data_IF_154622988659
#
_entry.id   IF_154622988659
#
_cell.length_a   1.000
_cell.length_b   1.000
_cell.length_c   1.000
_cell.angle_alpha   90.00
_cell.angle_beta   90.00
_cell.angle_gamma   90.00
#
_symmetry.space_group_name_H-M   'P 1'
#
loop_
_entity.id
_entity.type
_entity.pdbx_description
1 polymer ?
#
# COMPACT_ATOMS: atom_id res chain seq x y z
N UNK A 1 22.81 -0.77 42.66
CA UNK A 1 21.54 -0.27 43.60
C UNK A 1 20.67 -1.42 44.16
N UNK A 2 20.23 -0.79 45.40
CA UNK A 2 19.46 -1.54 46.28
C UNK A 2 18.38 -1.95 45.47
N UNK A 3 17.68 -3.11 45.74
CA UNK A 3 16.32 -3.59 45.29
C UNK A 3 15.50 -2.85 45.62
N UNK A 4 15.52 -2.02 46.92
CA UNK A 4 14.35 -0.82 47.16
C UNK A 4 14.47 0.23 46.43
N UNK A 5 15.81 0.99 46.31
CA UNK A 5 16.01 2.17 44.88
C UNK A 5 15.50 1.78 43.43
N UNK A 6 15.47 0.54 43.48
CA UNK A 6 15.21 -0.07 42.23
C UNK A 6 13.58 -0.03 42.40
N UNK A 7 12.77 -0.48 42.77
CA UNK A 7 11.29 -0.29 43.32
C UNK A 7 10.91 0.48 43.32
N UNK A 8 11.77 1.64 44.05
CA UNK A 8 11.09 3.48 44.10
C UNK A 8 11.21 4.02 42.99
N UNK A 9 12.46 3.93 41.87
CA UNK A 9 12.26 4.23 40.52
C UNK A 9 11.21 3.81 39.92
N UNK A 10 11.14 2.37 40.07
CA UNK A 10 9.47 1.48 38.61
C UNK A 10 8.32 2.19 39.82
N UNK A 11 7.98 2.44 40.83
CA UNK A 11 7.35 3.04 41.27
C UNK A 11 6.62 4.26 40.95
N UNK A 12 7.85 4.95 40.51
CA UNK A 12 7.55 6.36 40.49
C UNK A 12 7.56 6.34 38.63
N UNK A 13 8.26 5.61 37.78
CA UNK A 13 7.68 5.50 36.68
C UNK A 13 5.87 4.92 36.48
N UNK A 14 5.88 3.96 37.20
CA UNK A 14 4.32 3.44 36.99
C UNK A 14 3.25 4.74 37.44
N UNK A 15 3.75 5.70 38.12
CA UNK A 15 2.78 6.75 38.76
C UNK A 15 2.57 7.82 37.80
N UNK A 16 2.70 7.50 36.97
CA UNK A 16 3.45 8.58 35.92
C UNK A 16 2.19 8.20 34.16
N UNK A 17 1.91 6.42 35.11
CA UNK A 17 1.36 5.78 33.93
C UNK A 17 1.97 5.43 32.62
N UNK A 18 3.32 5.25 32.83
CA UNK A 18 4.13 5.00 31.59
C UNK A 18 4.63 3.61 31.76
N UNK A 19 4.80 2.88 30.53
CA UNK A 19 5.20 1.47 30.38
C UNK A 19 6.64 1.32 30.92
N UNK A 20 6.76 0.15 31.25
CA UNK A 20 7.83 -0.15 31.98
C UNK A 20 9.33 -1.02 31.22
N UNK A 21 10.20 -0.77 30.94
CA UNK A 21 10.68 -2.45 30.38
C UNK A 21 12.27 -1.99 31.23
N UNK A 22 12.74 -3.49 31.33
CA UNK A 22 14.32 -3.54 32.20
C UNK A 22 14.78 -4.90 31.00
N UNK A 23 16.33 -4.82 31.10
CA UNK A 23 17.09 -5.93 30.56
C UNK A 23 17.69 -6.34 31.21
N UNK A 24 17.18 -7.69 31.76
CA UNK A 24 18.40 -8.77 32.02
C UNK A 24 19.75 -9.23 31.51
N UNK A 25 20.50 -9.58 32.46
CA UNK A 25 22.01 -9.95 31.76
C UNK A 25 22.53 -11.47 32.50
N UNK A 26 21.43 -11.55 33.53
CA UNK A 26 21.13 -13.30 33.96
C UNK A 26 19.83 -13.48 34.41
N UNK A 27 19.42 -14.57 34.04
CA UNK A 27 18.00 -15.73 34.81
C UNK A 27 17.70 -14.97 36.25
N UNK A 28 18.67 -14.58 36.90
CA UNK A 28 18.44 -14.23 38.31
C UNK A 28 17.47 -12.72 38.31
N UNK A 29 18.25 -12.36 37.24
CA UNK A 29 17.87 -10.71 36.97
C UNK A 29 16.16 -10.87 36.26
N UNK A 30 16.34 -11.92 35.74
CA UNK A 30 14.55 -12.11 35.02
C UNK A 30 13.30 -12.60 36.38
N UNK A 31 13.94 -13.06 37.19
CA UNK A 31 12.74 -13.02 38.54
C UNK A 31 12.35 -12.10 39.25
N UNK A 32 13.10 -11.18 39.39
CA UNK A 32 13.27 -9.84 39.73
C UNK A 32 12.01 -9.16 38.95
N UNK A 33 12.23 -8.69 37.54
CA UNK A 33 11.63 -8.56 36.84
C UNK A 33 10.48 -8.73 36.81
N UNK A 34 9.76 -10.14 36.54
CA UNK A 34 8.52 -10.52 37.10
C UNK A 34 8.25 -10.25 38.24
N UNK A 35 8.83 -10.37 39.31
CA UNK A 35 8.18 -9.92 40.75
C UNK A 35 7.75 -8.56 40.67
N UNK A 36 8.50 -7.32 39.70
CA UNK A 36 7.88 -6.21 39.64
C UNK A 36 7.01 -5.75 38.98
N UNK A 37 6.30 -6.86 37.94
CA UNK A 37 5.77 -6.59 37.03
C UNK A 37 5.88 -5.35 35.97
N UNK A 38 7.32 -5.84 35.52
CA UNK A 38 7.64 -4.56 33.96
C UNK A 38 6.40 -5.14 32.91
N UNK A 39 6.16 -4.05 32.31
CA UNK A 39 5.55 -4.31 31.08
C UNK A 39 5.84 -5.10 30.16
N UNK A 40 7.35 -4.71 29.65
CA UNK A 40 8.39 -5.16 28.37
C UNK A 40 9.77 -6.08 29.27
N UNK A 41 9.94 -7.28 29.20
CA UNK A 41 11.77 -7.53 28.64
C UNK A 41 12.40 -7.18 27.43
N UNK A 42 13.41 -6.25 28.15
CA UNK A 42 14.54 -6.03 26.78
C UNK A 42 15.59 -7.02 27.01
N UNK A 43 15.99 -7.53 25.39
CA UNK A 43 17.29 -8.47 25.43
C UNK A 43 18.10 -7.18 24.83
N UNK A 44 19.62 -7.19 25.53
CA UNK A 44 20.26 -6.74 24.70
C UNK A 44 21.07 -7.02 23.69
N UNK A 45 21.79 -6.45 22.77
CA UNK A 45 22.55 -7.28 21.74
C UNK A 45 23.51 -7.96 22.29
N UNK A 46 24.19 -7.84 23.07
CA UNK A 46 25.41 -8.66 23.60
C UNK A 46 24.76 -9.93 24.06
N UNK A 47 23.25 -10.18 24.52
CA UNK A 47 22.38 -11.15 25.11
C UNK A 47 21.60 -11.77 23.61
N UNK A 48 22.02 -11.52 22.32
CA UNK A 48 20.76 -11.75 21.42
C UNK A 48 20.94 -13.00 21.03
N UNK A 49 22.17 -13.59 21.50
CA UNK A 49 22.22 -15.41 20.30
C UNK A 49 22.71 -15.75 22.32
N UNK A 50 22.28 -15.75 23.58
CA UNK A 50 22.08 -16.01 24.64
C UNK A 50 21.28 -17.20 25.10
N UNK A 51 21.28 -18.00 24.10
CA UNK A 51 19.44 -19.29 24.22
C UNK A 51 19.67 -19.75 25.69
N UNK A 52 20.44 -19.51 26.49
CA UNK A 52 20.06 -20.12 27.83
C UNK A 52 19.12 -18.82 28.87
N UNK A 53 19.90 -17.46 28.41
CA UNK A 53 18.92 -16.56 29.24
C UNK A 53 17.60 -16.73 28.17
N UNK A 54 17.09 -16.43 27.19
CA UNK A 54 16.05 -16.73 25.90
C UNK A 54 15.36 -18.00 26.83
N UNK A 55 15.50 -19.01 27.14
CA UNK A 55 14.87 -20.26 27.69
C UNK A 55 14.22 -19.75 28.91
N UNK A 56 15.01 -18.70 29.35
CA UNK A 56 14.50 -18.36 31.62
C UNK A 56 12.96 -17.37 30.65
N UNK A 57 13.53 -16.48 29.95
CA UNK A 57 12.85 -15.53 29.75
C UNK A 57 11.34 -15.63 28.73
N UNK A 58 11.33 -16.77 28.59
CA UNK A 58 10.34 -17.04 27.63
C UNK A 58 9.07 -18.14 28.49
N UNK A 59 9.66 -18.62 29.90
CA UNK A 59 8.80 -18.89 30.88
C UNK A 59 7.38 -18.30 31.17
N UNK A 60 8.04 -17.03 30.98
CA UNK A 60 6.63 -16.13 31.41
C UNK A 60 6.04 -15.76 29.81
N UNK A 61 5.21 -14.54 29.91
CA UNK A 61 4.60 -14.13 28.66
C UNK A 61 4.47 -12.78 28.61
N UNK A 62 5.24 -11.76 29.50
CA UNK A 62 5.51 -10.70 29.14
C UNK A 62 6.39 -10.12 28.00
N UNK A 63 5.79 -9.16 26.29
CA UNK A 63 6.34 -9.21 25.53
C UNK A 63 7.79 -8.76 25.68
N UNK A 64 8.48 -9.18 24.57
CA UNK A 64 9.79 -8.69 24.63
C UNK A 64 10.33 -8.39 23.20
N UNK A 65 11.87 -7.39 23.50
CA UNK A 65 11.85 -6.23 22.85
C UNK A 65 13.54 -7.00 22.67
N UNK A 66 13.53 -7.44 21.51
CA UNK A 66 15.40 -7.66 21.23
C UNK A 66 16.10 -6.94 20.46
N UNK A 67 17.21 -6.46 20.76
CA UNK A 67 18.37 -5.42 19.85
C UNK A 67 18.91 -6.74 19.07
N UNK A 68 19.44 -6.55 17.91
CA UNK A 68 20.12 -6.75 17.11
C UNK A 68 21.48 -6.76 16.52
N UNK A 69 22.17 -5.60 17.68
CA UNK A 69 23.50 -5.54 16.76
C UNK A 69 24.61 -6.28 17.19
N UNK A 70 25.48 -5.88 16.04
CA UNK A 70 26.20 -6.41 15.74
C UNK A 70 26.22 -8.66 15.81
N UNK A 71 24.90 -8.81 15.58
CA UNK A 71 24.64 -9.95 15.17
C UNK A 71 23.79 -10.24 13.35
N UNK A 72 24.39 -11.51 12.91
CA UNK A 72 24.11 -11.58 11.50
C UNK A 72 22.57 -12.17 11.09
N UNK A 73 22.02 -11.58 10.05
CA UNK A 73 20.57 -12.13 9.91
C UNK A 73 19.82 -13.69 9.76
N UNK A 74 21.22 -14.35 9.54
CA UNK A 74 20.39 -15.75 9.89
C UNK A 74 20.51 -16.23 11.07
N UNK A 75 21.09 -15.25 12.50
CA UNK A 75 21.07 -15.68 13.80
C UNK A 75 20.19 -14.75 14.16
N UNK A 76 19.35 -13.51 13.39
CA UNK A 76 18.17 -12.85 13.62
C UNK A 76 17.06 -13.98 13.45
N UNK A 77 17.79 -14.88 12.19
CA UNK A 77 15.92 -16.16 11.58
C UNK A 77 16.10 -16.78 13.01
N UNK A 78 17.35 -17.63 13.46
CA UNK A 78 17.09 -18.10 14.97
C UNK A 78 16.44 -17.72 15.83
N UNK A 79 16.70 -16.53 16.29
CA UNK A 79 15.99 -16.11 17.28
C UNK A 79 14.23 -15.67 16.62
N UNK A 80 14.51 -15.39 15.41
CA UNK A 80 12.53 -15.23 15.00
C UNK A 80 11.99 -16.82 15.19
N UNK A 81 12.46 -17.57 15.08
CA UNK A 81 12.16 -18.94 14.70
C UNK A 81 11.94 -19.65 16.50
N UNK A 82 12.93 -18.97 17.24
CA UNK A 82 12.75 -20.03 18.81
C UNK A 82 11.53 -18.76 19.59
N UNK A 83 11.39 -17.61 19.25
CA UNK A 83 10.22 -17.06 19.59
C UNK A 83 9.14 -17.54 18.99
N UNK A 84 8.99 -17.92 17.69
CA UNK A 84 7.77 -17.86 17.02
C UNK A 84 6.72 -18.82 17.13
N UNK A 85 7.83 -20.30 17.35
CA UNK A 85 7.78 -21.46 17.62
C UNK A 85 7.45 -21.82 18.84
N UNK A 86 7.56 -20.61 20.10
CA UNK A 86 6.94 -20.59 21.36
C UNK A 86 5.99 -19.99 21.45
N UNK A 87 5.44 -19.20 20.77
CA UNK A 87 4.19 -18.49 20.23
C UNK A 87 4.28 -17.26 21.59
N UNK A 88 5.56 -16.72 21.73
CA UNK A 88 6.02 -15.34 21.82
C UNK A 88 5.76 -14.15 21.59
N UNK A 89 5.14 -13.43 21.93
CA UNK A 89 5.04 -11.74 21.93
C UNK A 89 6.28 -10.99 21.36
N UNK A 90 6.75 -10.78 21.00
CA UNK A 90 8.49 -9.95 20.81
C UNK A 90 8.28 -8.75 19.55
N UNK A 91 9.26 -8.21 19.46
CA UNK A 91 9.81 -7.10 18.91
C UNK A 91 11.07 -7.19 18.39
N UNK A 92 11.70 -6.71 17.42
CA UNK A 92 12.97 -6.51 16.73
C UNK A 92 13.69 -4.83 16.72
N UNK A 93 14.37 -4.43 17.50
CA UNK A 93 15.01 -3.72 17.01
C UNK A 93 16.52 -3.75 16.67
N UNK A 94 16.08 -2.78 15.06
CA UNK A 94 17.40 -2.97 14.28
C UNK A 94 18.47 -1.60 15.34
N UNK A 95 19.63 -2.44 15.39
CA UNK A 95 20.89 -1.50 16.26
C UNK A 95 21.80 -1.69 15.76
N UNK A 96 23.15 -0.75 16.08
CA UNK A 96 24.69 -0.66 15.41
C UNK A 96 25.10 -0.18 17.06
N UNK A 97 25.84 -1.15 17.39
CA UNK A 97 26.91 -1.59 19.07
C UNK A 97 27.64 -0.89 18.68
N UNK A 98 27.77 0.35 18.59
CA UNK A 98 29.25 1.20 18.37
C UNK A 98 28.53 2.57 18.76
N UNK A 99 29.35 3.04 19.88
CA UNK A 99 29.30 3.96 20.97
C UNK A 99 29.90 5.51 20.81
N UNK A 100 29.91 6.94 20.41
CA UNK A 100 28.59 6.97 19.48
C UNK A 100 28.93 6.05 18.24
N UNK A 101 27.93 6.18 17.54
CA UNK A 101 27.44 5.26 16.28
C UNK A 101 28.01 6.28 15.01
N UNK A 102 28.53 6.63 14.26
CA UNK A 102 28.76 7.19 12.80
C UNK A 102 27.57 7.25 12.31
N UNK A 103 27.15 8.69 11.86
CA UNK A 103 25.83 8.46 10.53
C UNK A 103 26.27 7.64 9.21
N UNK A 104 27.05 7.54 8.80
CA UNK A 104 27.94 6.81 7.80
C UNK A 104 27.46 4.84 8.12
N UNK A 105 26.92 4.48 9.48
CA UNK A 105 27.44 3.63 9.92
C UNK A 105 25.76 3.06 10.60
N UNK A 106 25.08 3.79 10.82
CA UNK A 106 23.86 3.52 10.92
C UNK A 106 22.71 2.55 10.45
N UNK A 107 23.10 2.31 9.17
CA UNK A 107 22.45 1.55 8.09
C UNK A 107 20.97 1.35 7.93
N UNK A 108 20.23 2.32 8.18
CA UNK A 108 18.86 2.54 8.63
C UNK A 108 18.20 1.75 7.21
N UNK A 109 18.47 1.57 5.99
CA UNK A 109 17.96 0.81 5.11
C UNK A 109 17.73 -0.99 5.45
N UNK A 110 18.11 -1.03 6.18
CA UNK A 110 18.22 -2.32 7.00
C UNK A 110 16.88 -2.67 7.63
N UNK A 111 16.27 -1.37 8.12
CA UNK A 111 14.52 -1.77 8.96
C UNK A 111 13.76 -1.69 7.83
N UNK A 112 13.83 -1.33 6.63
CA UNK A 112 12.86 -1.84 5.52
C UNK A 112 13.25 -3.55 5.32
N UNK A 113 14.49 -3.79 5.48
CA UNK A 113 14.83 -5.16 4.78
C UNK A 113 14.10 -6.22 5.89
N UNK A 114 14.21 -5.93 7.35
CA UNK A 114 13.64 -6.70 8.50
C UNK A 114 11.96 -6.36 8.42
N UNK A 115 11.66 -5.63 8.18
CA UNK A 115 9.94 -5.80 7.79
C UNK A 115 9.67 -6.19 6.55
N UNK A 116 10.67 -6.43 5.84
CA UNK A 116 9.77 -7.12 4.51
C UNK A 116 10.42 -9.24 5.10
N UNK A 117 11.50 -9.00 5.55
CA UNK A 117 11.60 -10.91 5.66
C UNK A 117 10.69 -10.77 6.96
N UNK A 118 10.53 -10.05 7.63
CA UNK A 118 9.50 -10.59 8.52
C UNK A 118 8.20 -9.25 8.61
N UNK A 119 7.32 -9.65 8.53
CA UNK A 119 6.13 -8.89 7.85
C UNK A 119 5.33 -9.38 8.80
N UNK A 120 5.04 -9.99 10.00
CA UNK A 120 4.30 -9.96 11.63
C UNK A 120 4.85 -9.65 12.57
N UNK A 121 6.04 -9.21 12.62
CA UNK A 121 7.06 -8.35 13.48
C UNK A 121 7.22 -7.09 13.25
N UNK A 122 6.98 -6.89 14.80
CA UNK A 122 6.95 -5.02 14.63
C UNK A 122 9.15 -4.82 15.04
N UNK A 123 8.99 -3.67 14.05
CA UNK A 123 10.67 -3.25 13.91
C UNK A 123 10.82 -2.06 14.57
N UNK A 124 11.51 -1.82 15.28
CA UNK A 124 11.96 -0.35 15.65
C UNK A 124 13.15 -0.54 15.86
N UNK A 125 14.07 0.60 16.14
CA UNK A 125 15.25 1.41 16.33
C UNK A 125 16.08 1.56 17.43
N UNK A 126 16.64 1.04 17.63
CA UNK A 126 18.05 1.55 18.79
C UNK A 126 19.31 2.00 18.73
N UNK A 127 19.43 3.14 19.32
CA UNK A 127 20.01 4.38 18.41
C UNK A 127 21.27 4.84 19.48
N UNK A 128 22.55 5.02 19.17
CA UNK A 128 23.84 6.01 19.60
C UNK A 128 24.15 6.69 19.06
N UNK A 129 23.68 7.20 18.57
CA UNK A 129 24.45 8.17 17.24
C UNK A 129 24.76 10.03 18.78
N UNK A 130 24.97 10.59 17.58
CA UNK A 130 25.75 12.18 18.48
C UNK A 130 23.74 12.51 18.70
N UNK A 131 24.05 13.11 20.33
CA UNK A 131 22.48 13.53 20.93
C UNK A 131 22.05 14.78 19.96
N UNK A 132 23.17 15.33 19.35
CA UNK A 132 22.36 16.73 18.70
C UNK A 132 21.86 16.27 16.88
N UNK A 133 21.84 15.08 16.70
CA UNK A 133 21.43 14.14 15.08
C UNK A 133 20.06 13.83 15.35
N UNK A 134 19.15 14.86 15.21
CA UNK A 134 17.40 14.45 15.06
C UNK A 134 17.34 13.50 13.64
N UNK A 135 17.88 13.96 12.68
CA UNK A 135 17.65 13.63 11.22
C UNK A 135 17.54 12.12 11.27
N UNK A 136 18.49 10.92 11.76
CA UNK A 136 18.63 9.70 11.59
C UNK A 136 16.90 9.28 12.51
N UNK A 137 16.59 9.29 13.31
CA UNK A 137 15.22 9.60 14.00
C UNK A 137 14.23 9.68 12.40
N UNK A 138 14.07 10.77 12.02
CA UNK A 138 13.08 10.45 11.09
C UNK A 138 13.54 9.76 9.70
N UNK A 139 14.76 9.40 9.63
CA UNK A 139 15.15 8.76 8.22
C UNK A 139 14.27 7.26 8.92
N UNK A 140 14.39 6.78 10.21
CA UNK A 140 14.51 5.37 10.84
C UNK A 140 12.76 5.40 10.13
N UNK A 141 12.15 6.22 10.74
CA UNK A 141 10.58 6.82 10.65
C UNK A 141 10.13 5.97 8.86
N UNK A 142 10.83 6.73 8.65
CA UNK A 142 10.33 6.64 6.96
C UNK A 142 10.72 5.34 6.06
N UNK A 143 12.08 4.31 7.30
CA UNK A 143 12.15 3.04 6.18
C UNK A 143 10.99 2.20 7.15
N UNK A 144 10.28 2.93 8.16
CA UNK A 144 9.40 1.67 9.10
C UNK A 144 9.40 1.25 10.41
N UNK A 145 10.28 1.80 10.68
CA UNK A 145 10.80 2.21 12.32
C UNK A 145 9.26 2.38 13.36
N UNK A 146 8.66 1.31 13.83
CA UNK A 146 7.45 2.08 15.14
C UNK A 146 7.98 2.14 16.26
N UNK A 147 8.92 1.68 16.35
CA UNK A 147 9.28 1.75 17.80
C UNK A 147 10.85 2.13 18.03
N UNK A 148 11.35 3.46 18.69
CA UNK A 148 12.42 3.98 19.22
C UNK A 148 13.07 3.86 20.68
N UNK A 149 14.55 3.52 20.72
CA UNK A 149 14.86 3.75 21.88
C UNK A 149 16.31 4.60 21.51
N UNK A 150 16.36 5.33 22.95
CA UNK A 150 17.36 6.46 23.27
C UNK A 150 17.97 6.40 24.87
N UNK A 151 19.36 6.68 24.96
CA UNK A 151 19.61 6.61 26.32
C UNK A 151 19.60 7.88 26.66
N UNK A 152 18.97 8.39 27.87
CA UNK A 152 18.77 9.30 28.36
C UNK A 152 19.41 9.46 29.85
N UNK A 153 20.20 10.39 29.98
CA UNK A 153 20.51 11.07 31.13
C UNK A 153 21.05 12.29 31.25
N UNK A 154 21.12 12.37 32.91
CA UNK A 154 21.48 13.97 32.86
C UNK A 154 23.29 13.83 33.59
N UNK A 155 23.70 15.23 33.08
CA UNK A 155 25.16 15.88 33.85
C UNK A 155 25.06 16.39 34.81
N UNK A 156 25.79 15.19 35.71
CA UNK A 156 25.88 15.80 37.18
C UNK A 156 27.69 16.37 37.58
N UNK A 157 27.75 17.16 38.59
CA UNK A 157 29.27 17.42 39.24
C UNK A 157 30.03 15.68 39.21
N UNK A 158 29.09 15.00 39.56
CA UNK A 158 29.78 13.60 39.98
C UNK A 158 30.07 12.86 38.59
N UNK A 159 29.05 12.74 37.88
CA UNK A 159 28.34 12.02 36.78
C UNK A 159 28.34 12.66 35.60
N UNK A 160 29.81 12.24 34.46
CA UNK A 160 29.25 13.19 32.99
C UNK A 160 28.26 12.31 31.94
N UNK A 161 27.85 13.07 31.58
CA UNK A 161 26.85 12.35 30.30
C UNK A 161 27.93 11.60 29.34
N UNK A 162 27.24 10.55 28.63
CA UNK A 162 28.43 10.23 27.45
C UNK A 162 28.27 10.36 26.23
N UNK A 163 29.00 10.50 25.53
CA UNK A 163 28.92 10.52 24.25
C UNK A 163 27.57 10.53 23.33
N UNK A 164 26.96 9.39 23.53
CA UNK A 164 25.79 8.52 22.78
C UNK A 164 24.34 8.53 23.22
N UNK A 165 23.99 9.43 25.03
CA UNK A 165 23.10 9.63 25.59
C UNK A 165 22.96 11.41 25.59
N UNK A 166 21.63 11.36 25.70
CA UNK A 166 20.43 13.03 25.35
C UNK A 166 20.39 13.06 27.24
N UNK A 167 20.13 14.35 26.92
CA UNK A 167 19.18 15.47 28.26
C UNK A 167 18.08 15.15 28.12
N UNK A 168 17.06 15.27 28.96
CA UNK A 168 15.55 15.43 28.33
C UNK A 168 14.97 16.80 28.20
N UNK A 169 16.05 17.73 28.22
CA UNK A 169 15.47 19.10 27.46
C UNK A 169 15.60 18.02 25.91
N UNK A 170 16.69 17.88 25.21
CA UNK A 170 16.55 17.34 24.57
C UNK A 170 15.97 16.08 23.74
N UNK A 171 16.09 15.54 24.57
CA UNK A 171 14.64 14.34 24.12
C UNK A 171 13.57 14.81 24.36
N UNK A 172 13.01 16.10 24.46
CA UNK A 172 11.50 16.25 24.01
C UNK A 172 11.71 17.07 23.22
N UNK A 173 12.79 17.74 22.19
CA UNK A 173 12.68 18.03 21.04
C UNK A 173 13.08 16.90 20.13
N UNK A 174 13.83 15.75 20.56
CA UNK A 174 13.77 14.85 19.77
C UNK A 174 12.47 14.16 19.36
N UNK A 175 11.65 13.63 20.43
CA UNK A 175 10.08 13.38 20.25
C UNK A 175 9.74 14.24 19.52
N UNK A 176 9.78 15.65 19.70
CA UNK A 176 8.82 16.30 18.59
C UNK A 176 9.20 16.76 17.03
N UNK A 177 10.35 16.58 17.07
CA UNK A 177 11.07 16.18 15.33
C UNK A 177 10.17 14.80 14.79
N UNK A 178 10.60 13.58 15.74
CA UNK A 178 10.03 13.06 15.49
C UNK A 178 8.51 12.66 15.11
N UNK A 179 7.41 13.67 16.12
CA UNK A 179 5.80 13.84 15.27
C UNK A 179 5.62 14.13 14.27
N UNK A 180 6.76 15.47 13.90
CA UNK A 180 6.53 16.25 13.23
C UNK A 180 6.89 15.58 11.63
N UNK A 181 8.05 14.80 11.33
CA UNK A 181 8.41 13.66 10.83
C UNK A 181 7.25 12.97 9.88
N UNK A 182 6.33 12.07 11.39
CA UNK A 182 5.36 11.54 10.89
C UNK A 182 4.43 12.24 10.43
N UNK A 183 3.89 13.34 11.13
CA UNK A 183 3.16 14.18 9.95
C UNK A 183 3.33 14.87 8.81
N UNK A 184 4.44 15.14 8.42
CA UNK A 184 5.01 15.39 6.97
C UNK A 184 5.05 14.22 6.22
N UNK A 185 5.23 12.49 6.40
CA UNK A 185 5.40 11.52 5.80
C UNK A 185 3.47 11.32 5.21
N UNK A 186 2.43 11.50 6.21
CA UNK A 186 1.32 11.78 5.76
C UNK A 186 0.88 10.09 5.01
N UNK A 187 0.37 10.38 4.62
CA UNK A 187 -0.26 8.61 3.37
C UNK A 187 -0.10 8.35 2.08
N UNK A 188 -0.08 6.97 2.28
CA UNK A 188 0.12 6.56 0.69
C UNK A 188 -0.76 6.95 -0.40
N UNK A 189 -1.86 7.13 -0.06
CA UNK A 189 -2.79 7.97 -1.39
C UNK A 189 -2.17 9.62 -0.92
N UNK A 190 -2.83 10.00 -2.49
CA UNK A 190 -2.57 11.32 -2.68
C UNK A 190 -4.00 12.03 -2.12
N UNK A 191 -3.42 13.12 -1.46
CA UNK A 191 -4.65 13.93 -1.04
C UNK A 191 -4.54 15.16 -1.54
N UNK A 192 -5.80 15.17 -2.33
CA UNK A 192 -5.68 16.54 -3.15
C UNK A 192 -6.75 17.99 -1.79
N UNK A 193 -5.67 19.10 -1.83
CA UNK A 193 -6.75 20.03 -1.28
C UNK A 193 -7.64 21.20 -2.12
N UNK A 194 -8.41 21.81 -1.26
CA UNK A 194 -9.26 22.64 -1.93
C UNK A 194 -8.25 23.84 -2.29
N UNK A 195 -7.89 24.31 -1.29
CA UNK A 195 -6.38 25.24 -1.72
C UNK A 195 -5.37 25.52 -2.77
N UNK A 196 -4.88 24.13 -2.49
CA UNK A 196 -4.25 23.73 -4.30
C UNK A 196 -5.07 23.70 -5.45
N UNK A 197 -6.49 23.16 -5.16
CA UNK A 197 -7.08 23.25 -6.47
C UNK A 197 -7.42 24.88 -7.00
N UNK A 198 -7.83 25.87 -6.05
CA UNK A 198 -8.34 27.00 -6.16
C UNK A 198 -6.92 27.92 -6.71
N UNK A 199 -5.38 27.35 -6.40
CA UNK A 199 -4.34 27.89 -6.91
C UNK A 199 -4.47 27.41 -8.38
N UNK A 200 -4.65 26.02 -8.84
CA UNK A 200 -4.53 25.76 -10.17
C UNK A 200 -5.09 26.07 -10.93
N UNK A 201 -7.06 26.19 -10.36
CA UNK A 201 -7.84 27.18 -11.19
C UNK A 201 -7.24 28.70 -11.57
N UNK A 202 -6.44 29.32 -10.74
CA UNK A 202 -6.39 30.72 -10.88
C UNK A 202 -5.24 31.13 -12.15
N UNK A 203 -4.25 29.99 -11.86
CA UNK A 203 -2.94 29.96 -12.75
C UNK A 203 -3.67 29.13 -13.62
N UNK A 204 -4.42 28.35 -14.34
CA UNK A 204 -5.16 27.63 -15.57
C UNK A 204 -5.18 28.35 -16.96
N UNK A 205 -5.14 28.36 -17.75
CA UNK A 205 -4.93 28.78 -19.35
C UNK A 205 -6.69 28.80 -19.93
N UNK A 206 -7.18 29.61 -20.47
CA UNK A 206 -8.20 29.24 -20.64
C UNK A 206 -8.61 29.38 -22.12
N UNK A 207 -9.53 28.73 -22.89
CA UNK A 207 -9.55 28.31 -24.39
C UNK A 207 -10.01 29.60 -25.00
N UNK A 208 -9.69 30.62 -25.92
CA UNK A 208 -10.64 31.62 -26.60
C UNK A 208 -10.32 31.26 -28.28
N UNK A 209 -11.09 32.11 -28.82
CA UNK A 209 -11.36 31.80 -30.35
C UNK A 209 -10.20 32.87 -30.79
N UNK A 210 -9.60 32.66 -31.57
CA UNK A 210 -8.82 33.09 -32.93
C UNK A 210 -9.37 33.53 -33.72
N UNK A 211 -10.34 33.28 -34.87
CA UNK A 211 -11.04 33.43 -35.42
C UNK A 211 -12.58 33.35 -35.32
N UNK A 212 -13.29 34.02 -36.25
CA UNK A 212 -14.90 33.21 -35.49
C UNK A 212 -15.30 32.03 -36.21
N UNK A 213 -16.14 31.54 -34.89
CA UNK A 213 -16.15 30.07 -35.66
C UNK A 213 -17.77 29.49 -35.28
N UNK A 214 -17.89 28.94 -36.50
CA UNK A 214 -19.18 28.94 -36.96
C UNK A 214 -19.50 27.52 -35.60
N UNK A 215 -21.01 27.36 -35.86
CA UNK A 215 -21.29 26.08 -35.15
C UNK A 215 -20.98 24.85 -36.02
N UNK A 216 -20.38 23.60 -35.21
CA UNK A 216 -20.01 22.37 -35.68
C UNK A 216 -18.95 22.48 -35.82
N UNK A 217 -17.92 23.56 -36.22
CA UNK A 217 -16.44 23.76 -36.25
C UNK A 217 -15.71 22.81 -35.16
N UNK A 218 -14.93 22.23 -35.80
CA UNK A 218 -13.45 21.54 -34.40
C UNK A 218 -12.70 22.93 -34.38
N UNK A 219 -12.49 22.33 -32.52
CA UNK A 219 -11.38 23.38 -32.23
C UNK A 219 -10.04 22.96 -32.64
N UNK A 220 -8.87 23.61 -33.22
CA UNK A 220 -7.61 23.53 -33.25
C UNK A 220 -6.52 24.64 -32.62
N UNK A 221 -5.80 24.51 -33.02
CA UNK A 221 -4.23 25.34 -33.21
C UNK A 221 -4.68 26.41 -34.26
N UNK A 222 -5.24 26.21 -35.34
CA UNK A 222 -5.64 27.34 -36.15
C UNK A 222 -6.25 28.35 -35.79
N UNK A 223 -7.64 27.88 -35.19
CA UNK A 223 -9.16 28.53 -34.65
C UNK A 223 -8.82 29.47 -33.27
N UNK A 224 -7.83 28.10 -32.32
CA UNK A 224 -8.29 28.98 -30.68
C UNK A 224 -6.68 29.50 -30.62
N UNK A 225 -6.61 29.86 -29.34
CA UNK A 225 -5.43 30.31 -28.56
C UNK A 225 -5.48 30.00 -27.01
N UNK A 226 -4.87 30.26 -26.25
CA UNK A 226 -4.72 29.74 -24.99
C UNK A 226 -4.57 31.04 -24.15
N UNK A 227 -4.61 31.83 -23.23
CA UNK A 227 -4.55 32.72 -22.55
C UNK A 227 -4.95 33.48 -20.90
N UNK A 228 -4.05 33.61 -20.11
CA UNK A 228 -4.63 34.17 -18.85
C UNK A 228 -5.18 35.05 -18.72
N UNK A 229 -6.15 35.10 -17.86
CA UNK A 229 -6.86 34.49 -16.55
C UNK A 229 -8.32 33.70 -17.60
N UNK A 230 -7.88 32.49 -16.94
CA UNK A 230 -9.30 31.29 -17.17
C UNK A 230 -10.57 31.88 -16.10
N UNK A 231 -11.24 32.64 -17.67
CA UNK A 231 -12.90 33.26 -16.66
C UNK A 231 -13.63 32.38 -15.87
N UNK A 232 -14.35 32.34 -15.46
CA UNK A 232 -15.64 31.59 -14.65
C UNK A 232 -16.00 30.87 -15.53
N UNK A 233 -16.18 29.45 -15.84
CA UNK A 233 -16.93 28.16 -16.28
C UNK A 233 -15.82 28.26 -17.65
N UNK A 234 -15.34 28.58 -18.14
CA UNK A 234 -14.64 28.79 -19.47
C UNK A 234 -13.82 27.73 -19.35
N UNK A 235 -13.77 26.61 -20.82
CA UNK A 235 -12.88 25.52 -20.55
C UNK A 235 -11.18 25.94 -20.97
N UNK A 236 -10.77 24.84 -19.77
CA UNK A 236 -9.39 24.90 -19.74
C UNK A 236 -8.28 24.66 -20.86
N UNK A 237 -7.27 25.00 -20.78
CA UNK A 237 -6.38 24.20 -22.18
C UNK A 237 -6.44 22.80 -21.76
N UNK A 238 -5.91 22.49 -20.20
CA UNK A 238 -6.30 20.57 -20.02
C UNK A 238 -7.69 19.97 -20.53
N UNK A 239 -8.33 20.72 -20.60
CA UNK A 239 -10.12 20.73 -20.49
C UNK A 239 -10.53 20.19 -21.63
N UNK A 240 -9.80 20.26 -22.78
CA UNK A 240 -9.50 21.33 -24.26
C UNK A 240 -8.94 19.40 -24.69
N UNK A 241 -10.01 18.78 -25.36
CA UNK A 241 -9.73 17.28 -25.68
C UNK A 241 -9.49 17.22 -27.60
N UNK A 242 -9.23 16.77 -28.12
CA UNK A 242 -8.30 16.69 -29.27
C UNK A 242 -9.97 16.06 -30.09
N UNK A 243 -10.51 16.74 -31.08
CA UNK A 243 -12.07 16.92 -31.93
C UNK A 243 -12.95 17.19 -31.23
N UNK A 244 -12.81 18.22 -30.46
CA UNK A 244 -13.07 18.64 -29.59
C UNK A 244 -14.45 19.74 -30.69
N UNK A 245 -15.63 19.76 -30.99
CA UNK A 245 -16.26 20.61 -31.60
C UNK A 245 -17.33 21.96 -30.43
N UNK A 246 -17.57 22.91 -31.52
CA UNK A 246 -18.20 24.10 -31.07
C UNK A 246 -19.81 23.93 -31.61
N UNK A 247 -20.82 24.05 -30.28
CA UNK A 247 -22.08 24.17 -30.52
C UNK A 247 -23.00 25.56 -30.88
N UNK A 248 -22.04 26.15 -30.70
CA UNK A 248 -22.71 27.54 -31.25
C UNK A 248 -21.65 28.52 -32.12
N UNK A 249 -21.70 29.30 -32.95
CA UNK A 249 -21.42 30.41 -32.99
C UNK A 249 -20.54 31.17 -32.50
N UNK A 250 -19.39 31.53 -32.31
CA UNK A 250 -18.35 32.72 -31.53
C UNK A 250 -17.45 33.37 -32.40
N UNK A 251 -17.27 34.61 -31.77
CA UNK A 251 -16.71 35.88 -31.97
C UNK A 251 -15.13 35.67 -32.10
N UNK A 252 -14.63 36.32 -32.37
CA UNK A 252 -13.45 36.65 -31.90
C UNK A 252 -12.83 37.31 -30.91
N UNK A 253 -12.08 36.63 -29.89
CA UNK A 253 -11.32 36.89 -28.85
C UNK A 253 -12.64 36.47 -27.79
N UNK A 254 -13.82 35.88 -27.97
CA UNK A 254 -14.46 35.44 -27.25
C UNK A 254 -13.81 33.99 -26.35
N UNK A 255 -14.62 33.98 -24.76
CA UNK A 255 -14.05 32.55 -24.01
C UNK A 255 -14.65 31.43 -24.63
N UNK A 256 -14.73 30.50 -25.10
CA UNK A 256 -15.20 29.32 -25.21
C UNK A 256 -15.54 28.05 -23.80
N UNK A 257 -16.93 28.49 -23.52
CA UNK A 257 -17.22 27.77 -22.00
C UNK A 257 -17.10 26.64 -22.51
N UNK A 258 -17.13 25.79 -21.01
CA UNK A 258 -17.67 24.30 -21.13
C UNK A 258 -19.07 24.00 -21.53
N UNK A 259 -20.03 24.32 -21.64
CA UNK A 259 -21.29 24.13 -22.22
C UNK A 259 -21.01 24.43 -23.36
N UNK A 260 -20.53 25.26 -24.41
CA UNK A 260 -20.17 25.43 -25.43
C UNK A 260 -19.80 24.29 -26.52
N UNK A 261 -19.23 23.54 -26.04
CA UNK A 261 -18.49 21.94 -26.58
C UNK A 261 -19.02 20.55 -26.81
N UNK A 262 -18.82 20.00 -27.48
CA UNK A 262 -18.86 18.71 -27.46
C UNK A 262 -17.67 18.22 -27.10
N UNK A 263 -17.46 17.26 -26.68
CA UNK A 263 -16.40 16.28 -26.72
C UNK A 263 -16.67 14.46 -27.45
N UNK A 264 -15.82 14.08 -28.39
CA UNK A 264 -15.79 12.72 -28.49
C UNK A 264 -15.62 12.13 -27.99
N UNK A 265 -16.93 11.19 -28.27
CA UNK A 265 -17.27 9.82 -27.01
C UNK A 265 -16.19 8.95 -27.31
N UNK A 266 -15.52 8.74 -28.35
CA UNK A 266 -14.91 7.26 -28.59
C UNK A 266 -13.12 7.62 -27.88
N UNK A 267 -12.97 9.09 -27.61
CA UNK A 267 -11.93 9.11 -27.30
C UNK A 267 -12.06 9.24 -25.76
N UNK A 268 -12.96 9.44 -24.75
CA UNK A 268 -13.51 9.60 -23.64
C UNK A 268 -13.78 8.09 -23.28
N UNK A 269 -14.00 7.47 -23.95
CA UNK A 269 -13.84 6.31 -24.00
C UNK A 269 -12.11 5.03 -24.11
N UNK A 270 -11.41 5.34 -24.99
CA UNK A 270 -10.10 5.33 -24.65
C UNK A 270 -9.16 5.51 -23.54
N UNK A 271 -9.78 7.16 -23.62
CA UNK A 271 -9.24 7.64 -22.29
C UNK A 271 -9.61 7.12 -20.76
N UNK A 272 -10.78 6.18 -20.79
CA UNK A 272 -11.25 5.22 -19.79
C UNK A 272 -10.65 4.37 -19.39
N UNK A 273 -10.46 3.78 -20.43
CA UNK A 273 -9.69 2.09 -20.20
C UNK A 273 -8.41 2.36 -19.90
N UNK A 274 -7.81 3.33 -20.82
CA UNK A 274 -6.36 3.80 -20.54
C UNK A 274 -6.14 4.01 -19.01
N UNK A 275 -6.99 4.81 -18.16
CA UNK A 275 -6.87 5.13 -16.69
C UNK A 275 -7.29 3.61 -15.62
N UNK A 276 -8.26 2.91 -16.69
CA UNK A 276 -8.56 1.25 -16.13
C UNK A 276 -7.19 0.41 -15.90
N UNK A 277 -6.60 0.35 -17.32
CA UNK A 277 -4.99 -0.05 -17.23
C UNK A 277 -3.98 0.47 -16.32
N UNK A 278 -4.02 1.69 -16.52
CA UNK A 278 -3.11 2.47 -15.54
C UNK A 278 -3.21 2.13 -13.99
N UNK A 279 -4.39 2.02 -13.16
CA UNK A 279 -5.33 1.37 -11.88
C UNK A 279 -4.72 -0.26 -11.78
N UNK A 280 -4.91 -1.46 -13.16
CA UNK A 280 -3.90 -2.76 -13.04
C UNK A 280 -2.86 -2.34 -12.87
N UNK A 281 -2.26 -1.81 -13.57
CA UNK A 281 -0.29 -2.07 -13.80
C UNK A 281 0.24 -1.32 -12.04
N UNK A 282 -0.31 -0.68 -11.75
CA UNK A 282 -0.26 0.01 -10.18
C UNK A 282 -0.22 -0.62 -8.91
N UNK A 283 -1.68 -1.41 -9.05
CA UNK A 283 -1.71 -2.53 -7.93
C UNK A 283 -1.34 -3.97 -8.41
N UNK A 284 -0.51 -4.09 -10.09
CA UNK A 284 0.63 -5.01 -9.62
C UNK A 284 1.72 -5.03 -9.18
N UNK A 285 2.44 -3.23 -9.36
CA UNK A 285 3.66 -3.49 -9.60
C UNK A 285 3.42 -3.05 -7.56
N UNK A 286 2.55 -2.29 -6.94
CA UNK A 286 2.63 -2.43 -5.30
C UNK A 286 2.75 -3.86 -4.89
N UNK A 287 2.08 -4.36 -5.53
CA UNK A 287 2.01 -6.17 -4.72
C UNK A 287 3.59 -6.96 -5.48
N UNK A 288 4.40 -6.13 -6.29
CA UNK A 288 5.52 -6.95 -6.78
C UNK A 288 5.17 -8.16 -7.40
N UNK A 289 4.24 -7.94 -8.57
CA UNK A 289 3.36 -8.57 -9.19
C UNK A 289 4.54 -8.39 -10.51
N UNK A 290 5.09 -9.35 -11.44
CA UNK A 290 5.57 -9.14 -12.65
C UNK A 290 4.99 -9.71 -13.62
N UNK A 291 4.29 -9.26 -14.79
CA UNK A 291 3.27 -9.89 -15.88
C UNK A 291 4.31 -8.98 -17.07
N UNK A 292 4.39 -10.03 -17.95
CA UNK A 292 4.79 -9.76 -19.01
C UNK A 292 3.82 -9.20 -20.04
N UNK A 293 3.86 -9.01 -21.46
CA UNK A 293 3.29 -9.06 -22.32
C UNK A 293 2.83 -10.31 -23.63
N UNK A 294 3.46 -11.23 -23.08
CA UNK A 294 3.10 -12.79 -24.13
C UNK A 294 1.82 -13.19 -23.99
N UNK A 295 0.48 -12.48 -23.41
CA UNK A 295 -0.52 -13.22 -23.28
C UNK A 295 -1.56 -12.17 -23.64
N UNK A 296 -3.05 -12.80 -23.56
CA UNK A 296 -4.63 -11.82 -24.08
C UNK A 296 -4.91 -11.00 -22.60
N UNK A 297 -4.67 -10.03 -22.88
CA UNK A 297 -5.58 -9.04 -21.38
C UNK A 297 -7.25 -8.66 -22.30
N UNK A 298 -8.13 -9.19 -21.42
CA UNK A 298 -9.57 -9.20 -21.45
C UNK A 298 -9.83 -8.08 -20.08
N UNK A 299 -10.64 -7.18 -20.63
CA UNK A 299 -11.17 -6.36 -19.51
C UNK A 299 -12.63 -6.49 -19.60
N UNK A 300 -13.04 -7.37 -18.80
CA UNK A 300 -14.34 -8.35 -19.01
C UNK A 300 -15.54 -7.15 -18.00
N UNK A 301 -16.37 -6.01 -18.82
CA UNK A 301 -17.12 -5.78 -18.13
C UNK A 301 -19.06 -5.54 -18.09
N UNK A 302 -19.46 -6.68 -18.75
CA UNK A 302 -20.74 -7.08 -18.21
C UNK A 302 -21.51 -5.96 -18.35
N UNK A 303 -21.97 -5.04 -18.23
CA UNK A 303 -22.56 -3.67 -18.38
C UNK A 303 -22.40 -2.50 -19.10
N UNK A 304 -20.66 -2.73 -19.90
CA UNK A 304 -20.34 -1.91 -20.91
C UNK A 304 -19.35 -0.98 -20.01
N UNK A 305 -18.63 -1.09 -20.87
CA UNK A 305 -16.90 -0.47 -20.19
C UNK A 305 -17.12 0.81 -19.70
N UNK A 306 -18.08 1.65 -19.68
CA UNK A 306 -18.17 3.16 -18.65
C UNK A 306 -18.35 2.36 -17.28
N UNK A 307 -18.78 1.54 -16.87
CA UNK A 307 -19.00 0.96 -15.90
C UNK A 307 -18.34 -0.26 -15.15
N UNK A 308 -16.99 -0.83 -15.57
CA UNK A 308 -16.13 -0.92 -15.65
C UNK A 308 -15.61 -1.07 -13.99
N UNK A 309 -15.34 0.17 -13.09
CA UNK A 309 -15.04 0.07 -12.14
C UNK A 309 -15.80 -0.54 -10.54
N UNK A 310 -17.61 -0.68 -11.29
CA UNK A 310 -18.62 -0.99 -10.62
C UNK A 310 -18.22 -2.63 -10.76
N UNK A 311 -18.62 -2.86 -11.92
CA UNK A 311 -19.06 -4.37 -12.35
C UNK A 311 -17.73 -4.53 -13.44
N UNK A 312 -16.71 -5.87 -13.36
CA UNK A 312 -16.02 -6.26 -14.08
C UNK A 312 -15.07 -7.14 -13.20
N UNK A 313 -13.62 -7.14 -14.15
CA UNK A 313 -12.27 -7.98 -13.74
C UNK A 313 -11.62 -7.80 -14.80
N UNK A 314 -10.11 -7.54 -14.63
CA UNK A 314 -8.83 -7.93 -15.58
C UNK A 314 -8.78 -9.39 -15.61
N UNK A 315 -8.46 -9.67 -16.86
CA UNK A 315 -8.29 -11.10 -17.00
C UNK A 315 -7.21 -11.58 -17.59
N UNK A 316 -5.85 -11.65 -17.11
CA UNK A 316 -4.73 -12.28 -18.28
C UNK A 316 -4.78 -13.14 -18.19
N UNK A 317 -5.20 -13.62 -19.31
CA UNK A 317 -4.87 -15.34 -20.07
C UNK A 317 -3.39 -15.92 -20.15
N UNK A 318 -3.09 -16.71 -18.97
CA UNK A 318 -1.50 -16.71 -18.91
C UNK A 318 -1.40 -18.00 -19.92
N UNK A 319 -1.88 -18.90 -19.90
CA UNK A 319 -2.28 -20.63 -20.66
C UNK A 319 -3.61 -20.67 -20.37
N UNK A 320 -3.83 -21.68 -21.53
CA UNK A 320 -5.42 -22.57 -21.88
C UNK A 320 -4.83 -23.55 -22.75
N UNK A 321 -4.64 -24.82 -22.06
CA UNK A 321 -4.13 -26.11 -22.52
C UNK A 321 -5.37 -27.15 -22.09
N UNK A 322 -5.12 -27.98 -21.87
CA UNK A 322 -5.65 -29.05 -20.49
C UNK A 322 -5.72 -28.85 -19.11
N UNK A 323 -5.21 -27.86 -18.99
CA UNK A 323 -5.25 -26.80 -17.98
C UNK A 323 -5.29 -24.93 -18.70
N UNK A 324 -6.17 -24.36 -17.37
CA UNK A 324 -5.94 -22.84 -17.67
C UNK A 324 -4.96 -22.43 -16.50
N UNK A 325 -4.59 -20.96 -16.89
CA UNK A 325 -4.36 -20.32 -15.67
C UNK A 325 -4.82 -18.93 -16.05
N UNK A 326 -5.49 -18.28 -15.26
CA UNK A 326 -5.64 -16.83 -15.38
C UNK A 326 -4.81 -16.13 -14.15
N UNK A 327 -4.75 -14.93 -13.93
CA UNK A 327 -4.50 -13.60 -13.35
C UNK A 327 -5.53 -12.92 -13.33
N UNK A 328 -6.24 -12.45 -12.21
CA UNK A 328 -7.18 -11.59 -12.18
C UNK A 328 -7.16 -10.31 -11.42
N UNK A 329 -7.41 -9.52 -11.62
CA UNK A 329 -7.39 -7.85 -11.18
C UNK A 329 -8.14 -6.98 -11.26
N UNK A 330 -9.02 -7.24 -9.88
CA UNK A 330 -9.89 -6.23 -9.22
C UNK A 330 -9.90 -5.38 -8.96
N UNK A 331 -10.55 -3.82 -9.50
CA UNK A 331 -10.51 -2.56 -8.89
C UNK A 331 -10.90 -2.59 -7.16
N UNK A 332 -10.72 -1.87 -6.81
CA UNK A 332 -11.50 -1.11 -5.21
C UNK A 332 -12.84 -1.84 -5.32
N UNK A 333 -13.95 -2.62 -4.44
CA UNK A 333 -15.00 -2.55 -4.26
C UNK A 333 -15.49 -3.04 -5.20
N UNK A 334 -15.08 -3.25 -6.40
CA UNK A 334 -15.32 -3.65 -7.96
C UNK A 334 -16.25 -4.86 -8.14
N UNK A 335 -17.50 -5.56 -8.64
CA UNK A 335 -17.98 -6.69 -8.43
C UNK A 335 -18.10 -7.10 -9.93
N UNK A 336 -17.83 -8.93 -9.44
CA UNK A 336 -18.04 -9.71 -10.85
C UNK A 336 -19.46 -10.23 -10.63
N UNK A 337 -20.43 -10.23 -11.80
CA UNK A 337 -21.65 -10.54 -11.24
C UNK A 337 -21.57 -12.31 -11.40
N UNK A 338 -22.72 -12.71 -10.89
CA UNK A 338 -23.41 -14.34 -10.48
C UNK A 338 -23.20 -14.91 -11.74
N UNK A 339 -22.57 -15.86 -11.81
CA UNK A 339 -22.33 -16.89 -13.13
C UNK A 339 -21.67 -18.23 -12.89
N UNK A 340 -21.73 -19.27 -13.57
CA UNK A 340 -21.45 -20.78 -13.47
C UNK A 340 -20.65 -21.28 -14.95
N UNK A 341 -20.17 -22.32 -14.36
CA UNK A 341 -19.25 -23.07 -15.63
C UNK A 341 -19.93 -24.15 -15.90
N UNK A 342 -19.98 -24.88 -17.01
CA UNK A 342 -20.99 -26.32 -17.23
C UNK A 342 -19.85 -27.49 -17.22
N UNK A 343 -18.41 -26.64 -17.76
CA UNK A 343 -17.26 -28.00 -18.15
C UNK A 343 -16.30 -28.15 -17.27
N UNK A 344 -15.93 -26.75 -16.51
CA UNK A 344 -14.61 -26.48 -15.85
C UNK A 344 -14.90 -26.84 -14.46
N UNK A 345 -13.65 -26.88 -14.14
CA UNK A 345 -13.26 -26.74 -12.37
C UNK A 345 -12.30 -26.03 -12.50
N UNK A 346 -12.59 -24.93 -11.05
CA UNK A 346 -11.91 -23.73 -11.07
C UNK A 346 -11.03 -23.62 -9.33
N UNK A 347 -10.07 -23.20 -9.25
CA UNK A 347 -9.58 -22.80 -7.75
C UNK A 347 -8.76 -21.78 -8.08
N UNK A 348 -9.49 -20.76 -7.15
CA UNK A 348 -9.20 -19.54 -6.81
C UNK A 348 -7.71 -19.56 -5.50
N UNK A 349 -7.32 -18.21 -5.67
CA UNK A 349 -5.89 -18.32 -4.71
C UNK A 349 -5.11 -17.00 -4.79
N UNK A 350 -5.58 -16.54 -3.94
CA UNK A 350 -5.40 -14.79 -3.29
C UNK A 350 -3.93 -14.66 -3.01
N UNK A 351 -3.78 -13.53 -4.09
CA UNK A 351 -2.37 -13.53 -4.01
C UNK A 351 -2.24 -11.71 -3.45
N UNK A 352 -2.81 -11.36 -3.37
CA UNK A 352 -2.79 -9.88 -2.60
C UNK A 352 -4.74 -9.16 -3.12
N UNK A 353 -4.84 -8.17 -1.38
CA UNK A 353 -5.87 -7.89 -1.23
C UNK A 353 -6.87 -8.99 -0.17
N UNK A 354 -8.44 -8.45 -0.94
CA UNK A 354 -9.89 -9.33 0.43
C UNK A 354 -10.17 -9.51 -0.66
N UNK A 355 -10.88 -10.67 -1.61
CA UNK A 355 -12.30 -11.09 -1.97
C UNK A 355 -13.44 -11.99 -0.92
N UNK A 356 -14.57 -11.15 -1.03
CA UNK A 356 -15.63 -11.74 -1.08
C UNK A 356 -16.27 -12.75 -1.93
N UNK A 357 -16.25 -13.65 -1.74
CA UNK A 357 -16.82 -14.84 -2.61
C UNK A 357 -18.06 -15.53 -2.10
N UNK A 358 -18.97 -15.47 -3.37
CA UNK A 358 -20.64 -16.17 -2.93
C UNK A 358 -20.59 -17.50 -3.59
N UNK A 359 -20.38 -18.71 -3.14
CA UNK A 359 -21.14 -19.89 -3.65
C UNK A 359 -21.76 -20.42 -3.55
N UNK A 360 -23.25 -20.37 -3.96
CA UNK A 360 -24.29 -20.89 -3.67
C UNK A 360 -25.16 -20.37 -2.49
N UNK A 361 -24.70 -20.85 -1.42
CA UNK A 361 -25.57 -20.38 -0.39
C UNK A 361 -24.63 -20.02 1.00
N UNK A 362 -23.07 -20.71 -0.17
CA UNK A 362 -21.93 -20.08 1.07
C UNK A 362 -21.17 -19.01 0.87
N UNK A 363 -20.91 -18.15 1.95
CA UNK A 363 -20.05 -17.02 1.82
C UNK A 363 -18.37 -16.88 2.00
N UNK A 364 -17.35 -16.28 1.88
CA UNK A 364 -16.21 -16.84 1.82
C UNK A 364 -15.89 -15.34 2.14
N UNK A 365 -14.86 -15.38 3.14
CA UNK A 365 -14.05 -13.43 3.31
C UNK A 365 -12.25 -14.19 3.09
N UNK A 366 -11.88 -14.07 2.32
CA UNK A 366 -10.84 -14.44 1.77
C UNK A 366 -9.77 -13.36 1.38
N UNK A 367 -8.38 -13.65 1.83
CA UNK A 367 -7.19 -12.83 1.93
C UNK A 367 -5.86 -13.31 1.62
N UNK A 368 -4.98 -12.36 0.95
CA UNK A 368 -3.94 -13.54 0.70
C UNK A 368 -3.66 -14.60 1.00
N UNK A 369 -3.24 -16.02 0.21
CA UNK A 369 -2.59 -16.83 0.86
C UNK A 369 -3.80 -18.14 0.73
N UNK A 370 -5.11 -17.61 0.86
CA UNK A 370 -6.10 -18.15 0.89
C UNK A 370 -6.34 -19.23 -0.44
N UNK A 371 -7.32 -20.00 -0.43
CA UNK A 371 -7.00 -20.57 -1.58
C UNK A 371 -8.76 -21.12 -1.08
N UNK A 372 -9.32 -21.43 -2.28
CA UNK A 372 -10.60 -21.82 -2.73
C UNK A 372 -11.18 -22.78 -4.12
N UNK A 373 -12.10 -24.06 -3.65
CA UNK A 373 -12.31 -25.28 -5.04
C UNK A 373 -13.69 -24.38 -5.31
N UNK A 374 -13.95 -24.21 -6.39
CA UNK A 374 -15.60 -23.83 -6.90
C UNK A 374 -15.74 -25.15 -7.32
N UNK A 375 -17.28 -25.65 -7.58
CA UNK A 375 -17.64 -26.52 -7.52
C UNK A 375 -17.96 -26.18 -8.69
N UNK A 376 -18.37 -27.16 -9.97
CA UNK A 376 -18.85 -27.74 -11.24
C UNK A 376 -20.43 -26.96 -11.12
N UNK A 377 -20.51 -26.42 -11.94
CA UNK A 377 -22.17 -25.82 -12.44
C UNK A 377 -22.45 -25.25 -11.24
N UNK A 378 -21.65 -24.44 -9.80
CA UNK A 378 -22.15 -24.17 -8.90
C UNK A 378 -22.41 -22.48 -9.14
N UNK A 379 -23.02 -21.59 -8.65
CA UNK A 379 -23.30 -20.49 -9.17
C UNK A 379 -22.35 -19.61 -8.27
N UNK A 380 -21.70 -19.11 -8.51
CA UNK A 380 -20.28 -18.50 -7.96
C UNK A 380 -20.50 -16.18 -8.36
N UNK A 381 -20.26 -15.87 -7.86
CA UNK A 381 -19.91 -14.24 -7.55
C UNK A 381 -18.85 -13.84 -6.34
N UNK A 382 -18.54 -12.51 -6.63
CA UNK A 382 -17.68 -12.20 -6.10
C UNK A 382 -17.21 -10.79 -6.18
N UNK A 383 -16.82 -10.37 -4.67
CA UNK A 383 -16.58 -8.65 -4.92
C UNK A 383 -14.86 -8.56 -4.26
N UNK A 384 -14.51 -7.92 -4.89
CA UNK A 384 -13.00 -7.33 -4.28
C UNK A 384 -13.48 -6.48 -2.96
N UNK A 385 -12.69 -6.53 -1.70
CA UNK A 385 -12.41 -5.33 -0.73
C UNK A 385 -11.97 -4.13 -1.40
N UNK A 386 -11.98 -2.96 -0.26
CA UNK A 386 -11.55 -1.62 -0.54
C UNK A 386 -10.38 -1.11 -1.09
N UNK A 387 -8.88 -2.27 -1.04
CA UNK A 387 -7.54 -1.70 -1.84
C UNK A 387 -8.14 -2.95 -3.39
N UNK A 388 -8.76 -3.27 -3.54
CA UNK A 388 -8.67 -4.28 -4.57
C UNK A 388 -8.35 -5.64 -4.38
N UNK A 389 -7.99 -6.47 -5.40
CA UNK A 389 -8.00 -7.97 -5.25
C UNK A 389 -6.98 -8.11 -6.36
N UNK A 390 -6.09 -8.86 -6.46
CA UNK A 390 -5.30 -10.02 -6.95
C UNK A 390 -5.19 -11.34 -6.97
N UNK A 391 -5.86 -12.10 -7.88
CA UNK A 391 -6.02 -13.53 -7.55
C UNK A 391 -5.83 -14.83 -8.82
N UNK A 392 -5.11 -15.68 -8.49
CA UNK A 392 -4.94 -16.29 -9.31
C UNK A 392 -6.80 -17.22 -9.64
N UNK A 393 -6.60 -17.34 -10.56
CA UNK A 393 -7.89 -18.89 -11.22
C UNK A 393 -6.86 -19.63 -11.68
N UNK A 394 -7.01 -20.75 -11.76
CA UNK A 394 -6.57 -22.66 -11.50
C UNK A 394 -7.87 -23.13 -12.18
N UNK A 395 -7.50 -23.71 -13.67
CA UNK A 395 -8.97 -24.45 -13.66
C UNK A 395 -8.50 -25.69 -14.74
N UNK A 396 -9.55 -26.69 -15.13
CA UNK A 396 -9.22 -27.28 -16.97
C UNK A 396 -9.99 -26.32 -17.56
N UNK A 397 -9.41 -26.76 -18.83
CA UNK A 397 -9.38 -26.09 -20.26
C UNK A 397 -10.67 -25.11 -20.02
N UNK A 398 -10.73 -23.80 -20.82
CA UNK A 398 -11.34 -23.12 -20.33
C UNK A 398 -12.03 -22.22 -22.15
N UNK A 399 -13.58 -22.88 -21.62
CA UNK A 399 -14.13 -22.40 -23.14
C UNK A 399 -14.80 -20.91 -23.19
N UNK A 400 -14.37 -20.53 -24.35
CA UNK A 400 -15.38 -19.21 -24.19
C UNK A 400 -17.08 -18.86 -23.96
N UNK A 401 -17.50 -20.15 -24.70
CA UNK A 401 -19.18 -20.19 -24.23
C UNK A 401 -19.33 -21.45 -22.93
N UNK A 402 -18.77 -21.30 -22.29
CA UNK A 402 -18.68 -22.07 -21.14
C UNK A 402 -18.69 -21.13 -19.67
N UNK A 403 -19.41 -19.57 -19.61
CA UNK A 403 -19.96 -19.33 -19.14
C UNK A 403 -21.37 -18.85 -19.08
N UNK A 404 -22.18 -19.03 -18.25
CA UNK A 404 -23.55 -18.55 -18.04
C UNK A 404 -24.13 -17.53 -16.86
N UNK A 405 -24.76 -16.35 -17.13
CA UNK A 405 -24.84 -15.66 -16.06
C UNK A 405 -26.51 -15.21 -15.85
N UNK A 406 -26.49 -15.23 -14.21
CA UNK A 406 -27.40 -15.13 -13.82
C UNK A 406 -28.57 -13.69 -14.34
N UNK A 407 -27.57 -13.17 -14.31
CA UNK A 407 -28.56 -11.45 -14.88
C UNK A 407 -28.88 -12.09 -16.54
N UNK A 408 -30.31 -11.76 -16.65
CA UNK A 408 -30.99 -12.03 -17.98
C UNK A 408 -30.42 -10.69 -18.99
N UNK A 409 -29.91 -9.43 -18.39
CA UNK A 409 -29.73 -8.99 -19.41
C UNK A 409 -28.12 -9.07 -20.03
N UNK A 410 -27.20 -9.58 -19.12
CA UNK A 410 -26.16 -10.25 -19.50
C UNK A 410 -25.84 -11.19 -20.40
N UNK A 411 -26.82 -12.02 -20.08
CA UNK A 411 -27.35 -13.54 -20.76
C UNK A 411 -27.14 -13.29 -22.37
N UNK A 412 -28.32 -11.92 -22.43
CA UNK A 412 -28.62 -11.72 -24.05
C UNK A 412 -27.63 -11.47 -24.65
N UNK A 413 -26.47 -10.83 -24.15
CA UNK A 413 -25.29 -9.59 -24.91
C UNK A 413 -24.35 -11.02 -25.09
N UNK A 414 -23.74 -10.50 -26.55
CA UNK A 414 -22.55 -11.52 -27.15
C UNK A 414 -21.08 -10.98 -26.27
N UNK A 415 -20.66 -12.15 -26.27
CA UNK A 415 -19.41 -11.48 -25.45
C UNK A 415 -18.50 -10.55 -26.02
N UNK A 416 -18.64 -10.29 -27.50
CA UNK A 416 -17.54 -8.98 -27.46
C UNK A 416 -18.02 -7.70 -26.89
N UNK A 417 -19.63 -7.53 -26.97
CA UNK A 417 -20.19 -6.73 -26.52
C UNK A 417 -19.71 -6.47 -24.41
N UNK A 418 -19.64 -7.83 -23.67
CA UNK A 418 -19.06 -7.80 -22.78
C UNK A 418 -18.08 -7.49 -22.01
N UNK A 419 -16.53 -7.90 -23.63
CA UNK A 419 -15.06 -8.07 -23.24
C UNK A 419 -14.61 -6.85 -24.04
N UNK A 420 -13.88 -6.08 -23.28
CA UNK A 420 -12.87 -5.75 -24.66
C UNK A 420 -11.11 -6.30 -24.40
N UNK A 421 -10.72 -6.52 -25.57
CA UNK A 421 -9.28 -7.23 -25.53
C UNK A 421 -8.54 -5.91 -25.88
N UNK A 422 -7.53 -6.32 -25.15
CA UNK A 422 -6.28 -5.16 -25.01
C UNK A 422 -5.03 -5.71 -25.54
N UNK A 423 -4.27 -5.32 -26.93
CA UNK A 423 -3.22 -6.19 -27.24
C UNK A 423 -2.03 -5.20 -27.13
N UNK A 424 -0.74 -5.26 -26.28
CA UNK A 424 0.37 -4.59 -26.11
C UNK A 424 0.31 -3.48 -24.88
N UNK A 425 -0.64 -3.89 -23.99
CA UNK A 425 -0.83 -3.52 -22.70
C UNK A 425 0.68 -3.08 -21.31
N UNK A 426 1.59 -3.63 -21.73
CA UNK A 426 2.55 -3.55 -21.43
C UNK A 426 3.17 -1.69 -21.70
N UNK A 427 3.72 -1.69 -22.84
CA UNK A 427 4.26 -0.80 -23.66
C UNK A 427 3.52 0.33 -24.22
N UNK A 428 2.68 0.48 -24.00
CA UNK A 428 1.74 1.57 -24.63
C UNK A 428 0.06 1.56 -24.34
N UNK A 429 0.15 2.30 -23.27
CA UNK A 429 -1.39 3.15 -23.21
C UNK A 429 -1.63 3.53 -24.41
N UNK A 430 -2.35 2.62 -25.54
CA UNK A 430 -2.92 4.01 -26.62
C UNK A 430 -3.13 2.98 -27.62
N UNK A 431 -3.38 1.53 -27.84
CA UNK A 431 -4.03 0.84 -28.99
C UNK A 431 -5.17 -0.15 -28.17
N UNK A 432 -5.90 0.25 -27.96
CA UNK A 432 -7.34 -0.68 -27.40
C UNK A 432 -8.15 -0.90 -28.72
N UNK A 433 -8.25 -1.86 -29.75
CA UNK A 433 -8.99 -2.29 -30.36
C UNK A 433 -10.25 -2.75 -29.95
N UNK A 434 -10.87 -1.90 -29.80
CA UNK A 434 -12.39 -2.05 -30.23
C UNK A 434 -12.63 -3.23 -31.48
N UNK A 435 -12.91 -4.36 -31.12
CA UNK A 435 -13.66 -5.06 -32.31
C UNK A 435 -14.71 -4.33 -32.85
N UNK A 436 -15.39 -3.92 -33.73
CA UNK A 436 -16.66 -3.08 -34.34
C UNK A 436 -17.23 -4.43 -34.36
#
# INVERSE_FOLDING_TARGET
>A
MSDEKFFNLFKCIKKNKIKTSCTPFDEHSVGKIENFKFDYIKIASVSALDFNLHERVIKNKIPKIISTGGIKVEDIDKIVSFYSKKNQEFALMHCVSIYPTKNSDLNLNFIENLKKRYESINIGWSTHEDPNEFLPASLALSKGATMFEKHVGLNTKKYKLNKYSITPDKFEEWIINLKKSQDMLGSYNKKIYNDELKTIEKLSRGVYVKKNLNKNDRLNTSNIYYAFPKQKNQLSSQELKKNTIIKINKKIDSPIKKSDVIFDKELILENKVSSYLHKAKAMLNYSNIKVGDDFDLEISHHNGIANFEKIGCFLFNIVNREYAKKLLVMLPNQKHPSHFHKIKYETFIIITGNLTLIDGKKKYQLSAGDKVDLKKSGWHEFKAGSNGCIFEEISTTSYNSDSFYKNKLIKKLDRDKRKTYVNNWFGLIGRVKFKK
#
